data_IF_298456346754
#
_entry.id   IF_298456346754
#
_cell.length_a   1.000
_cell.length_b   1.000
_cell.length_c   1.000
_cell.angle_alpha   90.00
_cell.angle_beta   90.00
_cell.angle_gamma   90.00
#
_symmetry.space_group_name_H-M   'P 1'
#
loop_
_entity.id
_entity.type
_entity.pdbx_description
1 polymer ?
#
# COMPACT_ATOMS: atom_id res chain seq x y z
N UNK A 1 9.11 -15.03 -14.90
CA UNK A 1 8.56 -15.81 -15.13
C UNK A 1 7.52 -15.69 -15.52
N UNK A 2 7.10 -16.50 -16.18
CA UNK A 2 5.68 -16.71 -16.88
C UNK A 2 4.70 -17.26 -16.28
N UNK A 3 3.49 -16.47 -15.52
CA UNK A 3 2.83 -17.28 -14.64
C UNK A 3 1.88 -18.27 -15.38
N UNK A 4 1.78 -19.67 -15.90
CA UNK A 4 0.97 -20.24 -16.14
C UNK A 4 -0.87 -19.57 -16.49
N UNK A 5 -1.47 -19.58 -17.30
CA UNK A 5 -2.56 -19.03 -17.84
C UNK A 5 -2.23 -17.45 -17.87
N UNK A 6 -1.28 -16.60 -17.44
CA UNK A 6 -1.22 -15.08 -17.91
C UNK A 6 -0.88 -14.92 -18.92
N UNK A 7 -1.37 -14.20 -20.03
CA UNK A 7 -0.87 -13.60 -21.34
C UNK A 7 -0.52 -12.26 -21.18
N UNK A 8 0.33 -11.83 -20.98
CA UNK A 8 0.98 -10.52 -21.01
C UNK A 8 0.53 -9.97 -22.48
N UNK A 9 -0.60 -9.10 -22.65
CA UNK A 9 -0.91 -8.38 -23.90
C UNK A 9 -1.30 -7.28 -23.10
N UNK A 10 -0.26 -6.29 -24.08
CA UNK A 10 0.01 -4.60 -23.90
C UNK A 10 -1.86 -3.63 -24.08
N UNK A 11 -2.83 -4.60 -23.98
CA UNK A 11 -3.96 -3.91 -24.16
C UNK A 11 -4.21 -2.97 -23.07
N UNK A 12 -3.94 -1.97 -23.47
CA UNK A 12 -4.50 -0.28 -23.12
C UNK A 12 -6.17 -0.83 -22.13
N UNK A 13 -5.96 -1.66 -20.47
CA UNK A 13 -7.67 -1.87 -20.07
C UNK A 13 -7.64 -0.30 -20.09
N UNK A 14 -9.11 -0.22 -20.14
CA UNK A 14 -10.05 0.86 -20.18
C UNK A 14 -9.91 1.31 -18.43
N UNK A 15 -9.81 2.48 -18.40
CA UNK A 15 -9.21 2.49 -16.72
C UNK A 15 -10.69 2.16 -15.92
N UNK A 16 -10.26 1.36 -14.68
CA UNK A 16 -11.46 1.63 -13.87
C UNK A 16 -12.34 2.97 -13.35
N UNK A 17 -13.65 3.04 -14.39
CA UNK A 17 -14.34 4.38 -13.85
C UNK A 17 -14.93 4.41 -12.49
N UNK A 18 -14.13 4.76 -11.44
CA UNK A 18 -14.28 4.46 -10.05
C UNK A 18 -15.50 5.54 -9.99
N UNK A 19 -16.42 5.42 -9.50
CA UNK A 19 -17.92 6.00 -9.32
C UNK A 19 -17.60 6.23 -7.38
N UNK A 20 -17.02 7.06 -7.44
CA UNK A 20 -16.67 7.83 -5.59
C UNK A 20 -17.71 9.00 -5.64
N UNK A 21 -19.11 9.19 -4.96
CA UNK A 21 -19.57 9.95 -4.38
C UNK A 21 -18.91 10.64 -3.62
N UNK A 22 -18.97 12.34 -3.91
CA UNK A 22 -18.20 13.17 -2.75
C UNK A 22 -16.39 13.43 -3.41
N UNK A 23 -16.16 12.78 -4.56
CA UNK A 23 -14.89 13.18 -4.56
C UNK A 23 -14.39 14.51 -5.78
N UNK A 24 -15.53 15.53 -5.69
CA UNK A 24 -15.55 16.60 -6.41
C UNK A 24 -14.64 17.82 -5.57
N UNK A 25 -13.62 18.22 -6.35
CA UNK A 25 -12.17 18.79 -5.56
C UNK A 25 -11.16 17.83 -4.99
N UNK A 26 -11.29 16.89 -4.18
CA UNK A 26 -10.64 15.96 -3.91
C UNK A 26 -9.66 15.50 -4.60
N UNK A 27 -9.41 15.42 -6.29
CA UNK A 27 -8.54 14.99 -7.12
C UNK A 27 -7.73 16.22 -7.71
N UNK A 28 -8.60 17.05 -8.15
CA UNK A 28 -7.81 18.63 -8.06
C UNK A 28 -6.77 19.22 -6.79
N UNK A 29 -7.07 18.98 -5.75
CA UNK A 29 -6.45 19.66 -4.75
C UNK A 29 -5.10 18.22 -4.11
N UNK A 30 -5.52 16.94 -4.95
CA UNK A 30 -4.31 16.13 -4.39
C UNK A 30 -3.19 16.47 -5.55
N UNK A 31 -3.84 16.47 -6.69
CA UNK A 31 -2.51 16.63 -8.06
C UNK A 31 -2.52 18.13 -7.76
N UNK A 32 -2.86 19.02 -7.49
CA UNK A 32 -2.20 20.69 -7.07
C UNK A 32 -0.68 20.23 -5.87
N UNK A 33 -1.11 19.27 -4.83
CA UNK A 33 -0.28 18.91 -4.03
C UNK A 33 0.92 18.39 -4.75
N UNK A 34 0.75 17.50 -5.12
CA UNK A 34 1.44 16.64 -5.89
C UNK A 34 2.16 17.22 -6.70
N UNK A 35 1.65 18.24 -7.49
CA UNK A 35 2.29 19.29 -8.42
C UNK A 35 3.17 20.23 -7.23
N UNK A 36 3.05 20.87 -6.59
CA UNK A 36 3.83 21.40 -5.83
C UNK A 36 5.10 20.82 -4.60
N UNK A 37 4.79 19.52 -5.14
CA UNK A 37 5.57 18.45 -3.84
C UNK A 37 6.99 18.08 -4.93
N UNK A 38 6.43 18.07 -6.59
CA UNK A 38 7.67 17.75 -7.65
C UNK A 38 8.27 18.71 -7.97
N UNK A 39 7.98 20.42 -7.00
CA UNK A 39 8.96 21.31 -7.56
C UNK A 39 10.19 21.71 -5.76
N UNK A 40 9.39 20.76 -4.50
CA UNK A 40 10.29 20.68 -3.59
C UNK A 40 11.09 20.34 -3.54
N UNK A 41 12.39 20.87 -2.99
CA UNK A 41 13.59 20.23 -2.83
C UNK A 41 14.09 18.85 -3.90
N UNK A 42 15.25 19.16 -4.45
CA UNK A 42 15.69 17.63 -4.84
C UNK A 42 15.61 16.39 -4.00
N UNK A 43 15.67 16.63 -2.64
CA UNK A 43 16.48 15.42 -1.69
C UNK A 43 15.29 15.05 -1.02
N UNK A 44 13.70 15.19 -1.70
CA UNK A 44 12.83 14.54 -1.12
C UNK A 44 12.33 13.20 -1.68
N UNK A 45 13.12 12.57 -2.71
CA UNK A 45 12.84 11.81 -3.51
C UNK A 45 13.07 10.07 -2.44
N UNK A 46 12.03 9.76 -2.30
CA UNK A 46 11.82 9.00 -1.50
C UNK A 46 12.41 7.44 -1.91
N UNK A 47 13.48 6.66 -2.17
CA UNK A 47 13.89 5.68 -3.30
C UNK A 47 13.63 4.62 -2.30
N UNK A 48 12.35 4.02 -2.88
CA UNK A 48 11.93 2.69 -2.20
C UNK A 48 13.14 2.03 -2.36
N UNK A 49 14.24 1.64 -3.13
CA UNK A 49 15.48 0.67 -3.24
C UNK A 49 15.67 0.03 -1.43
N UNK A 50 15.63 1.40 -0.78
CA UNK A 50 15.35 0.66 0.83
C UNK A 50 14.88 -0.06 1.24
N UNK A 51 13.65 0.29 1.13
CA UNK A 51 12.23 -0.53 1.74
C UNK A 51 12.95 -1.93 1.56
N UNK A 52 12.61 -1.86 -0.52
CA UNK A 52 12.58 -3.55 -1.05
C UNK A 52 13.49 -3.86 -0.42
N UNK A 53 15.33 -3.49 -0.23
CA UNK A 53 16.16 -3.93 0.28
C UNK A 53 15.91 -4.78 1.96
N UNK A 54 15.75 -3.59 2.41
CA UNK A 54 14.76 -4.12 3.73
C UNK A 54 14.11 -5.41 3.63
N UNK A 55 13.07 -5.06 3.04
CA UNK A 55 12.19 -5.91 2.37
C UNK A 55 12.65 -7.35 2.57
N UNK A 56 13.78 -7.87 1.21
CA UNK A 56 14.00 -8.89 0.76
C UNK A 56 15.04 -9.74 1.93
N UNK A 57 15.85 -8.32 3.09
CA UNK A 57 16.72 -8.63 3.76
C UNK A 57 15.79 -9.64 4.89
N UNK A 58 14.76 -8.96 5.22
CA UNK A 58 13.88 -9.39 6.63
C UNK A 58 12.77 -10.72 6.15
N UNK A 59 12.19 -10.56 5.24
CA UNK A 59 11.83 -11.55 4.27
C UNK A 59 12.45 -12.81 3.82
N UNK A 60 13.58 -13.06 3.75
CA UNK A 60 14.33 -13.87 3.49
C UNK A 60 15.29 -14.53 4.59
N UNK A 61 15.12 -13.59 5.69
CA UNK A 61 16.50 -14.00 6.75
C UNK A 61 15.92 -15.10 7.67
N UNK A 62 16.70 -16.42 7.83
CA UNK A 62 16.05 -17.10 8.99
C UNK A 62 16.31 -16.62 10.45
N UNK A 63 15.13 -16.98 11.80
CA UNK A 63 15.37 -16.22 12.66
C UNK A 63 16.02 -16.44 13.63
N UNK A 64 17.71 -16.52 13.48
CA UNK A 64 18.83 -16.46 14.33
C UNK A 64 19.43 -15.80 14.41
N UNK A 65 19.52 -14.55 13.33
CA UNK A 65 20.17 -13.20 13.71
C UNK A 65 20.04 -12.37 14.15
N UNK A 66 18.40 -11.94 14.56
CA UNK A 66 17.82 -10.71 14.45
C UNK A 66 18.20 -10.02 15.80
N UNK A 67 18.56 -9.02 15.70
CA UNK A 67 17.96 -8.40 17.41
C UNK A 67 16.38 -8.21 17.19
N UNK A 68 15.84 -9.40 18.19
CA UNK A 68 14.36 -9.13 18.44
C UNK A 68 13.28 -7.69 18.68
N UNK A 69 14.50 -7.17 19.05
CA UNK A 69 13.74 -5.49 19.46
C UNK A 69 13.81 -5.13 18.36
N UNK A 70 14.40 -4.65 16.90
CA UNK A 70 13.73 -4.03 15.85
C UNK A 70 12.78 -4.81 14.85
N UNK A 71 12.96 -5.89 14.89
CA UNK A 71 11.24 -6.76 14.65
C UNK A 71 10.41 -6.51 15.21
N UNK A 72 10.27 -6.53 16.42
CA UNK A 72 9.34 -5.95 17.73
C UNK A 72 8.93 -4.58 17.36
N UNK A 73 9.73 -3.77 17.08
CA UNK A 73 9.63 -2.11 16.43
C UNK A 73 8.91 -2.47 15.87
N UNK A 74 8.79 -2.95 14.57
CA UNK A 74 7.92 -3.10 13.20
C UNK A 74 6.87 -3.31 13.41
N UNK A 75 6.84 -4.68 14.00
CA UNK A 75 5.60 -5.54 14.29
C UNK A 75 4.65 -4.00 14.89
N UNK A 76 5.33 -3.50 15.98
CA UNK A 76 4.36 -2.58 17.03
C UNK A 76 3.95 -1.31 15.74
N UNK A 77 4.69 -1.39 14.51
CA UNK A 77 4.26 0.15 13.60
C UNK A 77 2.85 -0.72 13.04
N UNK A 78 3.33 -1.61 12.85
CA UNK A 78 1.97 -2.16 11.83
C UNK A 78 0.93 -2.11 12.97
N UNK A 79 0.49 -2.39 13.93
CA UNK A 79 -0.16 -2.84 14.75
C UNK A 79 -1.08 -1.19 15.32
N UNK A 80 -0.19 -0.28 15.32
CA UNK A 80 -0.61 1.20 15.56
C UNK A 80 -1.33 1.73 13.91
N UNK A 81 -0.70 1.01 12.36
CA UNK A 81 -1.44 1.53 11.73
C UNK A 81 -2.48 0.48 11.34
N UNK A 82 -3.00 -0.59 11.56
CA UNK A 82 -4.46 -1.49 11.99
C UNK A 82 -5.16 -0.56 12.32
N UNK A 83 -4.62 -0.35 14.05
CA UNK A 83 -5.57 0.22 14.83
C UNK A 83 -6.29 1.81 14.05
N UNK A 84 -5.63 2.58 13.79
CA UNK A 84 -6.07 3.49 12.79
C UNK A 84 -6.76 3.32 11.85
N UNK A 85 -6.86 2.29 11.07
CA UNK A 85 -6.91 1.87 9.96
C UNK A 85 -8.71 1.69 10.71
N UNK A 86 -8.58 1.24 11.48
CA UNK A 86 -10.27 0.57 11.90
C UNK A 86 -10.71 1.74 12.40
N UNK A 87 -10.45 2.75 12.57
CA UNK A 87 -11.34 4.06 13.15
C UNK A 87 -11.51 5.13 11.86
N UNK A 88 -10.97 4.38 10.52
CA UNK A 88 -11.26 4.74 9.17
C UNK A 88 -12.42 4.35 8.30
N UNK A 89 -12.44 3.02 8.66
CA UNK A 89 -13.20 2.43 7.82
C UNK A 89 -14.35 1.33 8.80
N UNK A 90 -15.32 2.23 8.59
CA UNK A 90 -16.87 1.91 9.68
C UNK A 90 -17.89 0.91 8.35
N UNK A 91 -17.82 1.01 7.09
CA UNK A 91 -18.67 0.23 6.35
C UNK A 91 -17.99 -1.35 5.44
N UNK A 92 -19.01 -2.05 5.47
CA UNK A 92 -19.12 -3.15 5.13
C UNK A 92 -18.09 -3.72 4.38
N UNK A 93 -17.22 -4.59 4.76
CA UNK A 93 -15.71 -5.55 5.03
C UNK A 93 -16.53 -6.40 3.89
N UNK A 94 -16.13 -5.96 2.39
CA UNK A 94 -16.60 -6.59 1.28
C UNK A 94 -14.89 -7.58 0.33
N UNK A 95 -13.76 -7.15 1.21
CA UNK A 95 -12.57 -7.57 0.72
C UNK A 95 -11.86 -7.67 1.94
N UNK A 96 -10.73 -9.04 2.29
CA UNK A 96 -9.96 -9.40 3.56
C UNK A 96 -8.84 -9.27 2.78
N UNK A 97 -8.38 -8.06 2.03
CA UNK A 97 -6.87 -6.98 1.70
C UNK A 97 -6.10 -7.08 3.34
N UNK A 98 -6.76 -6.76 4.06
CA UNK A 98 -6.39 -6.93 5.63
C UNK A 98 -6.80 -7.62 6.80
N UNK A 99 -7.59 -8.75 6.32
CA UNK A 99 -8.05 -9.30 7.28
C UNK A 99 -7.28 -10.61 8.21
N UNK A 100 -6.00 -10.98 7.01
CA UNK A 100 -5.68 -11.92 8.01
C UNK A 100 -4.25 -11.45 8.26
N UNK A 101 -3.22 -12.06 9.25
CA UNK A 101 -2.50 -12.12 9.71
C UNK A 101 -1.34 -12.62 9.21
N UNK A 102 -1.16 -11.39 7.73
CA UNK A 102 -0.47 -11.83 6.61
C UNK A 102 1.61 -11.38 7.64
N UNK A 103 1.84 -11.79 7.96
CA UNK A 103 2.94 -11.68 8.29
C UNK A 103 4.12 -10.61 7.51
N UNK A 104 3.70 -11.07 6.43
CA UNK A 104 4.50 -10.48 5.35
C UNK A 104 3.79 -8.81 5.16
N UNK A 105 2.33 -8.48 4.92
CA UNK A 105 1.44 -7.69 5.07
C UNK A 105 2.31 -6.54 6.26
N UNK A 106 1.97 -6.98 7.39
CA UNK A 106 2.79 -6.90 8.89
C UNK A 106 4.14 -6.26 8.98
N UNK A 107 4.26 -7.29 8.28
CA UNK A 107 6.35 -6.41 7.99
C UNK A 107 6.14 -5.84 7.62
N UNK A 108 5.45 -5.16 6.39
CA UNK A 108 5.72 -4.01 5.12
C UNK A 108 5.43 -2.85 5.62
N UNK A 109 4.07 -3.02 6.13
CA UNK A 109 3.07 -1.77 6.91
C UNK A 109 4.07 -1.40 7.70
N UNK A 110 4.89 -2.10 8.62
CA UNK A 110 5.66 -1.23 9.60
C UNK A 110 6.68 -0.79 9.42
N UNK A 111 7.48 -1.54 8.52
CA UNK A 111 8.79 -0.99 7.32
C UNK A 111 8.19 0.33 7.04
N UNK A 112 7.30 0.67 6.42
CA UNK A 112 6.77 1.82 5.69
C UNK A 112 6.80 2.89 6.52
N UNK A 113 6.35 2.60 7.74
CA UNK A 113 6.08 4.01 8.84
C UNK A 113 7.72 3.46 9.30
N UNK A 114 8.79 2.64 9.58
CA UNK A 114 9.91 3.36 10.09
C UNK A 114 10.72 3.86 9.10
N UNK A 115 10.73 3.69 7.75
CA UNK A 115 11.77 3.81 6.60
C UNK A 115 10.98 5.57 6.55
N UNK A 116 9.90 6.16 6.33
CA UNK A 116 9.20 6.91 6.19
C UNK A 116 9.55 8.02 7.57
N UNK A 117 9.48 7.18 8.79
CA UNK A 117 9.99 8.18 9.72
C UNK A 117 11.01 8.93 9.62
N UNK A 118 11.87 7.60 9.67
CA UNK A 118 13.53 8.27 9.78
C UNK A 118 13.61 8.86 8.21
N UNK A 119 12.94 8.73 6.93
CA UNK A 119 13.64 9.96 5.81
C UNK A 119 13.14 11.51 6.93
N UNK A 120 11.82 11.41 6.88
CA UNK A 120 11.08 12.93 7.76
C UNK A 120 11.92 13.56 8.78
N UNK A 121 12.21 12.66 10.06
CA UNK A 121 12.83 12.56 10.39
C UNK A 121 14.62 13.54 10.13
N UNK A 122 15.04 13.10 9.30
CA UNK A 122 16.48 13.54 8.69
C UNK A 122 16.53 14.92 8.26
N UNK A 123 15.32 14.89 7.49
CA UNK A 123 14.91 16.28 6.86
C UNK A 123 14.75 16.95 7.41
N UNK A 124 13.46 16.97 8.23
CA UNK A 124 12.53 18.19 9.14
C UNK A 124 12.55 17.84 10.33
N UNK A 125 14.05 17.84 10.88
CA UNK A 125 14.39 18.26 12.44
C UNK A 125 13.23 19.17 13.35
N UNK A 126 13.21 20.13 12.46
CA UNK A 126 12.18 21.25 13.33
C UNK A 126 10.72 20.90 13.23
N UNK A 127 9.88 19.94 12.88
CA UNK A 127 8.38 19.93 13.09
C UNK A 127 8.68 19.30 14.38
N UNK A 128 9.51 18.70 14.99
CA UNK A 128 9.27 17.63 16.70
C UNK A 128 9.14 16.48 16.13
N UNK A 129 9.75 15.23 17.04
CA UNK A 129 9.29 14.10 16.74
C UNK A 129 7.31 13.41 17.10
N UNK A 130 7.01 14.19 17.64
CA UNK A 130 5.42 13.51 18.09
C UNK A 130 4.91 13.94 16.84
N UNK A 131 5.06 15.10 16.37
CA UNK A 131 4.54 15.72 14.88
C UNK A 131 5.04 14.84 13.69
N UNK A 132 5.71 14.77 13.32
CA UNK A 132 6.35 13.24 12.72
C UNK A 132 5.79 12.11 12.97
N UNK A 133 5.57 11.61 13.91
CA UNK A 133 5.13 9.89 14.45
C UNK A 133 3.84 10.20 13.68
N UNK A 134 3.26 11.07 14.05
CA UNK A 134 1.61 11.42 13.92
C UNK A 134 1.52 11.97 11.88
N UNK A 135 1.86 12.42 11.22
CA UNK A 135 1.90 12.47 10.17
C UNK A 135 2.65 11.53 9.26
N UNK A 136 3.41 10.81 10.04
CA UNK A 136 3.83 8.95 9.04
C UNK A 136 2.64 8.12 9.30
N UNK A 137 2.12 7.91 10.12
CA UNK A 137 0.85 6.88 11.22
C UNK A 137 0.04 7.27 9.89
N UNK A 138 -0.54 8.67 10.04
CA UNK A 138 -1.78 9.47 9.16
C UNK A 138 -1.41 8.76 7.57
N UNK A 139 -0.11 9.08 7.45
CA UNK A 139 0.08 8.69 5.87
C UNK A 139 0.18 7.50 5.43
N UNK A 140 0.76 6.44 6.01
CA UNK A 140 0.55 4.96 5.83
C UNK A 140 -0.72 4.52 5.54
N UNK A 141 -1.92 4.90 6.62
CA UNK A 141 -2.78 4.95 6.69
C UNK A 141 -3.59 4.94 5.87
N UNK A 142 -3.75 6.37 5.84
CA UNK A 142 -4.47 6.78 4.31
C UNK A 142 -3.90 6.01 3.08
N UNK A 143 -2.76 5.74 2.57
CA UNK A 143 -2.28 5.45 1.53
C UNK A 143 -3.09 3.72 1.36
N UNK A 144 -2.45 2.98 2.45
CA UNK A 144 -3.64 1.56 2.55
C UNK A 144 -5.02 1.72 2.42
N UNK A 145 -5.38 2.53 3.27
CA UNK A 145 -7.33 2.66 3.26
C UNK A 145 -7.20 2.93 1.36
N UNK A 146 -6.54 3.80 1.15
CA UNK A 146 -6.78 4.38 -0.67
C UNK A 146 -6.95 3.05 -1.19
N UNK A 147 -5.69 2.39 -1.03
CA UNK A 147 -5.76 0.85 -1.79
C UNK A 147 -6.44 -0.02 -1.41
N UNK A 148 -7.09 -0.14 -0.35
CA UNK A 148 -8.39 -1.01 -0.47
C UNK A 148 -9.37 -0.41 -0.74
N UNK A 149 -9.89 0.44 -0.47
CA UNK A 149 -10.98 1.44 -1.21
C UNK A 149 -10.87 0.98 -2.95
N UNK A 150 -10.15 1.56 -3.41
CA UNK A 150 -9.82 1.11 -5.15
C UNK A 150 -9.96 -0.25 -4.87
N UNK A 151 -9.46 -1.17 -4.51
CA UNK A 151 -9.38 -2.64 -4.74
C UNK A 151 -11.06 -2.90 -4.32
N UNK A 152 -11.35 -2.84 -3.28
CA UNK A 152 -12.94 -2.94 -2.83
C UNK A 152 -13.46 -2.32 -4.15
N UNK A 153 -13.91 -1.36 -4.81
CA UNK A 153 -14.52 -0.81 -5.92
C UNK A 153 -14.08 -1.33 -7.57
N UNK A 154 -13.05 -1.84 -7.48
CA UNK A 154 -12.41 -2.79 -8.66
C UNK A 154 -13.10 -4.41 -7.99
N UNK A 155 -13.01 -4.96 -6.69
CA UNK A 155 -13.73 -5.83 -7.18
C UNK A 155 -15.09 -6.02 -7.43
N UNK A 156 -16.11 -4.93 -6.64
CA UNK A 156 -17.63 -5.06 -6.78
C UNK A 156 -18.13 -5.15 -8.01
N UNK A 157 -17.00 -4.28 -9.28
CA UNK A 157 -17.58 -3.67 -10.75
C UNK A 157 -17.35 -5.09 -11.04
N UNK A 158 -16.06 -6.13 -11.23
CA UNK A 158 -15.91 -7.06 -11.70
C UNK A 158 -16.79 -8.12 -10.97
N UNK A 159 -17.92 -8.02 -10.01
CA UNK A 159 -18.85 -9.02 -9.07
C UNK A 159 -17.87 -10.55 -9.00
N UNK A 160 -16.58 -10.14 -8.62
CA UNK A 160 -15.98 -11.29 -8.31
C UNK A 160 -16.14 -11.77 -6.55
N UNK A 161 -16.87 -11.38 -5.91
CA UNK A 161 -17.56 -12.26 -4.89
C UNK A 161 -16.67 -12.60 -4.04
N UNK A 162 -16.53 -13.43 -3.20
CA UNK A 162 -15.43 -13.71 -2.07
C UNK A 162 -14.32 -14.79 -2.93
N UNK A 163 -14.20 -14.30 -3.97
CA UNK A 163 -13.76 -15.20 -5.12
C UNK A 163 -11.47 -15.09 -4.25
N UNK A 164 -11.11 -16.03 -4.22
CA UNK A 164 -9.77 -16.16 -3.95
C UNK A 164 -9.24 -16.13 -5.31
N UNK A 165 -7.96 -15.15 -5.78
CA UNK A 165 -7.33 -15.40 -7.00
C UNK A 165 -6.32 -16.92 -6.82
N UNK A 166 -7.01 -17.69 -8.47
CA UNK A 166 -6.15 -18.59 -8.39
C UNK A 166 -5.18 -18.54 -9.84
N UNK A 167 -4.24 -18.85 -9.32
CA UNK A 167 -3.39 -18.82 -10.27
C UNK A 167 -2.55 -19.98 -11.00
N UNK A 168 -3.24 -21.06 -10.08
CA UNK A 168 -3.64 -23.11 -10.66
C UNK A 168 -4.44 -22.97 -12.31
N UNK A 169 -5.17 -22.17 -12.43
CA UNK A 169 -6.12 -21.90 -13.47
C UNK A 169 -6.30 -20.97 -14.27
N UNK A 170 -6.69 -21.12 -15.76
CA UNK A 170 -6.95 -20.24 -16.11
C UNK A 170 -8.05 -19.10 -15.45
N UNK A 171 -7.96 -17.80 -14.76
CA UNK A 171 -8.63 -16.99 -14.48
C UNK A 171 -9.70 -16.02 -15.32
N UNK A 172 -10.41 -15.80 -14.88
CA UNK A 172 -11.63 -15.76 -15.66
C UNK A 172 -11.60 -13.92 -16.47
N UNK A 173 -12.24 -13.04 -17.22
CA UNK A 173 -11.90 -12.10 -17.86
C UNK A 173 -11.56 -11.14 -16.37
N UNK A 174 -12.46 -10.93 -15.60
CA UNK A 174 -12.88 -10.15 -14.28
C UNK A 174 -11.37 -10.45 -13.60
N UNK A 175 -10.90 -11.80 -13.26
CA UNK A 175 -10.23 -11.76 -12.43
C UNK A 175 -8.76 -10.98 -13.43
N UNK A 176 -8.54 -11.26 -13.96
CA UNK A 176 -7.17 -10.81 -15.16
C UNK A 176 -7.25 -9.55 -15.16
N UNK A 177 -8.70 -8.26 -15.15
CA UNK A 177 -8.62 -7.41 -15.14
C UNK A 177 -8.06 -6.74 -13.64
N UNK A 178 -8.96 -7.16 -12.60
CA UNK A 178 -8.36 -6.58 -11.62
C UNK A 178 -7.08 -7.27 -11.09
N UNK A 179 -6.37 -8.27 -11.55
CA UNK A 179 -4.63 -8.84 -11.79
C UNK A 179 -3.91 -7.14 -12.37
N UNK A 180 -4.54 -7.06 -13.23
CA UNK A 180 -3.29 -5.69 -14.00
C UNK A 180 -3.98 -4.51 -13.19
N UNK A 181 -5.16 -4.30 -12.67
CA UNK A 181 -5.12 -2.88 -11.60
C UNK A 181 -3.82 -3.35 -10.83
N UNK A 182 -3.89 -3.92 -10.13
CA UNK A 182 -3.14 -4.58 -8.85
C UNK A 182 -2.00 -4.22 -9.12
N UNK A 183 -1.17 -4.72 -10.41
CA UNK A 183 0.03 -4.69 -10.82
C UNK A 183 0.31 -3.43 -11.83
N UNK A 184 -0.82 -2.38 -11.64
CA UNK A 184 -0.66 -0.93 -11.89
C UNK A 184 -0.38 -0.09 -10.99
N UNK A 185 -1.46 -0.58 -9.68
CA UNK A 185 -0.70 0.00 -8.25
C UNK A 185 0.49 0.08 -7.66
N UNK A 186 0.74 -1.69 -7.92
CA UNK A 186 2.47 -1.98 -7.65
C UNK A 186 3.46 -1.00 -8.43
N UNK A 187 3.10 -0.71 -10.20
CA UNK A 187 4.35 -0.09 -10.79
C UNK A 187 4.50 1.15 -10.28
N UNK A 188 3.29 1.69 -9.85
CA UNK A 188 2.86 3.33 -9.68
C UNK A 188 3.88 3.88 -8.06
N UNK A 189 4.23 2.77 -7.76
CA UNK A 189 5.01 3.12 -5.96
C UNK A 189 6.69 2.72 -6.01
#
# INVERSE_FOLDING_TARGET
>A
GIIPGVTCATYIISLPVLEFQNSKGFWEKLNSNLESVKYAEPHLHYHNNVLRREWHNLSEEKEDRRPAAYLRNIFENAKKVLSHLDTLDSEERLVPLFQEEDYQQQLLMGLMVAQLKDHLMRHLQYVGKKKIDQIVLDYVAKLLNLVHRIMKEVWRRYQLHSCIFCFDERGSAGESAVFHIMSRILEAA
#
